data_IF_910883691253
#
_entry.id   IF_910883691253
#
_cell.length_a   1.000
_cell.length_b   1.000
_cell.length_c   1.000
_cell.angle_alpha   90.00
_cell.angle_beta   90.00
_cell.angle_gamma   90.00
#
_symmetry.space_group_name_H-M   'P 1'
#
loop_
_entity.id
_entity.type
_entity.pdbx_description
1 polymer ?
#
# COMPACT_ATOMS: atom_id res chain seq x y z
N UNK A 1 22.41 -21.93 19.95
CA UNK A 1 23.37 -21.75 19.14
C UNK A 1 24.33 -22.53 19.32
N UNK A 2 25.12 -23.43 20.32
CA UNK A 2 26.27 -24.40 20.09
C UNK A 2 25.74 -25.96 19.51
N UNK A 3 23.81 -26.07 19.62
CA UNK A 3 23.87 -27.08 19.99
C UNK A 3 23.88 -27.28 18.05
N UNK A 4 23.13 -26.35 17.02
CA UNK A 4 23.34 -26.44 15.51
C UNK A 4 24.62 -26.31 14.85
N UNK A 5 25.58 -25.33 15.81
CA UNK A 5 26.91 -25.85 15.17
C UNK A 5 27.44 -26.40 14.95
N UNK A 6 27.45 -27.19 16.04
CA UNK A 6 27.91 -29.15 16.35
C UNK A 6 26.88 -29.87 15.13
N UNK A 7 25.53 -29.75 15.24
CA UNK A 7 24.80 -30.68 14.36
C UNK A 7 25.42 -30.11 12.62
N UNK A 8 25.54 -29.00 12.02
CA UNK A 8 26.14 -28.31 11.14
C UNK A 8 27.20 -28.48 10.72
N UNK A 9 28.61 -29.25 11.79
CA UNK A 9 29.33 -29.93 11.47
C UNK A 9 30.67 -28.58 10.61
N UNK A 10 30.29 -27.60 10.74
CA UNK A 10 30.92 -26.53 10.38
C UNK A 10 30.45 -24.97 10.74
N UNK A 11 31.34 -24.00 11.33
CA UNK A 11 31.18 -22.82 11.29
C UNK A 11 30.59 -22.41 13.26
N UNK A 12 30.36 -20.98 13.69
CA UNK A 12 29.76 -20.38 14.51
C UNK A 12 28.35 -20.12 14.12
N UNK A 13 27.34 -20.65 14.48
CA UNK A 13 25.93 -20.32 14.13
C UNK A 13 24.86 -19.40 15.22
N UNK A 14 24.54 -18.34 15.01
CA UNK A 14 23.82 -17.52 16.20
C UNK A 14 22.28 -17.71 15.98
N UNK A 15 21.67 -18.07 16.85
CA UNK A 15 20.04 -18.09 16.97
C UNK A 15 20.21 -16.82 17.59
N UNK A 16 18.66 -16.36 16.69
CA UNK A 16 18.43 -15.01 17.78
C UNK A 16 16.72 -15.12 17.79
N UNK A 17 16.32 -14.40 18.78
CA UNK A 17 14.79 -14.38 18.94
C UNK A 17 14.00 -13.72 18.07
N UNK A 18 14.91 -12.97 16.87
CA UNK A 18 14.01 -11.62 16.30
C UNK A 18 15.13 -12.45 14.98
N UNK A 19 16.04 -12.20 14.67
CA UNK A 19 16.70 -12.99 13.51
C UNK A 19 16.52 -14.43 12.85
N UNK A 20 16.19 -15.45 13.47
CA UNK A 20 15.72 -16.55 13.17
C UNK A 20 14.12 -16.36 12.40
N UNK A 21 13.30 -16.40 13.06
CA UNK A 21 12.35 -15.84 12.38
C UNK A 21 12.15 -14.71 11.06
N UNK A 22 12.61 -13.84 11.58
CA UNK A 22 12.95 -13.05 10.01
C UNK A 22 13.80 -13.60 8.83
N UNK A 23 14.35 -14.50 9.29
CA UNK A 23 15.46 -15.45 7.76
C UNK A 23 14.06 -16.03 7.56
N UNK A 24 13.85 -16.96 8.56
CA UNK A 24 12.36 -18.09 8.32
C UNK A 24 11.55 -17.32 7.01
N UNK A 25 10.84 -16.08 7.42
CA UNK A 25 10.01 -15.33 6.70
C UNK A 25 11.04 -15.36 4.99
N UNK A 26 11.83 -14.51 5.27
CA UNK A 26 12.75 -14.63 3.68
C UNK A 26 12.75 -16.02 2.91
N UNK A 27 13.17 -17.24 3.85
CA UNK A 27 13.29 -18.39 3.42
C UNK A 27 11.98 -19.02 2.80
N UNK A 28 10.97 -18.78 3.37
CA UNK A 28 9.71 -19.47 3.75
C UNK A 28 9.63 -19.01 2.01
N UNK A 29 9.08 -17.27 2.26
CA UNK A 29 8.73 -16.72 0.48
C UNK A 29 9.68 -17.28 -0.23
N UNK A 30 11.06 -17.19 -0.08
CA UNK A 30 11.66 -17.63 -1.63
C UNK A 30 11.72 -18.81 -1.81
N UNK A 31 11.09 -20.12 -0.88
CA UNK A 31 10.68 -21.32 -1.27
C UNK A 31 9.66 -21.61 -2.12
N UNK A 32 8.32 -20.77 -1.97
CA UNK A 32 7.13 -20.33 -2.26
C UNK A 32 7.12 -20.16 -3.30
N UNK A 33 8.24 -19.23 -4.14
CA UNK A 33 7.91 -18.32 -5.09
C UNK A 33 9.21 -19.22 -5.96
N UNK A 34 10.00 -20.39 -5.25
CA UNK A 34 10.83 -21.16 -6.43
C UNK A 34 10.04 -22.46 -6.89
N UNK A 35 9.04 -23.18 -5.85
CA UNK A 35 8.54 -23.94 -5.83
C UNK A 35 7.11 -24.14 -6.84
N UNK A 36 6.18 -22.28 -7.01
CA UNK A 36 5.93 -22.29 -7.73
C UNK A 36 5.29 -22.64 -9.18
N UNK A 37 4.60 -23.16 -9.61
CA UNK A 37 4.10 -23.50 -11.03
C UNK A 37 2.54 -22.80 -11.65
N UNK A 38 3.37 -22.50 -12.31
CA UNK A 38 2.52 -20.95 -12.94
C UNK A 38 1.30 -22.19 -13.88
N UNK A 39 0.17 -21.88 -13.69
CA UNK A 39 -0.69 -21.83 -14.30
C UNK A 39 -1.76 -20.85 -15.22
N UNK A 40 -1.92 -21.79 -16.34
CA UNK A 40 -2.69 -20.74 -17.36
C UNK A 40 -4.38 -20.88 -16.85
N UNK A 41 -5.14 -19.27 -17.03
CA UNK A 41 -6.17 -19.01 -16.72
C UNK A 41 -7.03 -18.42 -17.95
N UNK A 42 -7.92 -18.72 -17.93
CA UNK A 42 -8.71 -17.64 -19.28
C UNK A 42 -9.69 -17.08 -18.43
N UNK A 43 -10.08 -15.69 -18.89
CA UNK A 43 -10.86 -15.00 -18.09
C UNK A 43 -12.04 -14.34 -19.27
N UNK A 44 -13.28 -13.88 -18.92
CA UNK A 44 -13.95 -13.30 -19.65
C UNK A 44 -14.62 -12.15 -19.78
N UNK A 45 -14.62 -11.76 -20.73
CA UNK A 45 -15.21 -10.04 -20.40
C UNK A 45 -16.43 -9.81 -22.13
N UNK A 46 -17.05 -8.51 -21.19
CA UNK A 46 -18.26 -8.04 -22.04
C UNK A 46 -18.07 -6.52 -22.29
N UNK A 47 -18.02 -5.96 -23.38
CA UNK A 47 -18.13 -4.67 -23.53
C UNK A 47 -19.96 -4.60 -24.01
N UNK A 48 -20.24 -3.29 -23.23
CA UNK A 48 -21.22 -2.71 -23.33
C UNK A 48 -21.52 -1.33 -23.72
N UNK A 49 -22.00 -0.88 -24.52
CA UNK A 49 -21.96 0.74 -25.46
C UNK A 49 -23.31 1.45 -24.49
N UNK A 50 -22.71 2.27 -24.40
CA UNK A 50 -23.34 3.33 -23.65
C UNK A 50 -23.52 4.70 -24.43
N UNK A 51 -24.53 5.16 -25.05
CA UNK A 51 -24.10 6.73 -26.25
C UNK A 51 -22.78 6.15 -26.81
N UNK A 52 -21.91 7.34 -26.58
CA UNK A 52 -20.71 7.20 -26.97
C UNK A 52 -19.45 6.57 -26.16
N UNK A 53 -19.98 6.05 -25.09
CA UNK A 53 -19.07 5.44 -24.14
C UNK A 53 -18.71 3.93 -23.93
N UNK A 54 -17.67 3.26 -24.36
CA UNK A 54 -18.02 1.71 -23.86
C UNK A 54 -17.00 1.12 -22.28
N UNK A 55 -17.99 0.14 -21.75
CA UNK A 55 -18.03 -0.16 -20.61
C UNK A 55 -17.29 -1.69 -20.54
N UNK A 56 -16.49 -1.87 -19.57
CA UNK A 56 -15.59 -3.13 -19.60
C UNK A 56 -16.10 -4.21 -18.32
N UNK A 57 -16.95 -4.77 -18.65
CA UNK A 57 -17.27 -5.64 -17.49
C UNK A 57 -16.14 -7.19 -17.66
N UNK A 58 -15.41 -7.41 -15.91
CA UNK A 58 -14.95 -8.70 -16.42
C UNK A 58 -15.93 -9.86 -15.36
N UNK A 59 -15.26 -10.98 -16.14
CA UNK A 59 -15.99 -12.30 -15.35
C UNK A 59 -15.67 -12.45 -13.57
N UNK A 60 -16.63 -12.63 -13.06
CA UNK A 60 -16.10 -13.17 -11.80
C UNK A 60 -14.83 -14.28 -11.17
N UNK A 61 -15.41 -15.31 -12.56
CA UNK A 61 -14.48 -16.14 -12.34
C UNK A 61 -13.90 -16.21 -13.77
N UNK A 62 -12.10 -17.19 -13.54
CA UNK A 62 -11.56 -17.94 -14.30
C UNK A 62 -11.42 -19.42 -14.89
N UNK A 63 -11.18 -20.08 -15.40
CA UNK A 63 -11.38 -20.79 -15.92
C UNK A 63 -9.61 -21.37 -15.92
N UNK A 64 -9.68 -22.61 -15.41
CA UNK A 64 -8.05 -23.64 -15.73
C UNK A 64 -7.96 -23.99 -16.85
N UNK A 65 -9.58 -24.70 -17.28
CA UNK A 65 -9.65 -25.47 -18.41
C UNK A 65 -9.84 -24.36 -20.08
N UNK A 66 -8.65 -24.68 -20.65
CA UNK A 66 -9.68 -23.68 -22.29
C UNK A 66 -10.35 -23.84 -22.95
N UNK A 67 -10.97 -25.86 -22.84
CA UNK A 67 -12.15 -25.72 -23.65
C UNK A 67 -13.74 -25.70 -23.20
N UNK A 68 -13.65 -25.79 -21.54
CA UNK A 68 -14.43 -24.96 -21.00
C UNK A 68 -14.99 -23.49 -21.16
N UNK A 69 -13.79 -22.66 -20.85
CA UNK A 69 -13.59 -21.36 -21.55
C UNK A 69 -13.86 -20.89 -22.92
N UNK A 70 -13.50 -21.73 -23.61
CA UNK A 70 -13.76 -21.93 -25.37
C UNK A 70 -14.97 -21.64 -25.58
N UNK A 71 -15.93 -22.76 -25.17
CA UNK A 71 -17.39 -22.95 -25.18
C UNK A 71 -17.97 -22.10 -24.59
N UNK A 72 -17.80 -21.46 -23.23
CA UNK A 72 -18.53 -20.48 -23.02
C UNK A 72 -18.76 -18.83 -23.42
N UNK A 73 -17.17 -18.92 -24.29
CA UNK A 73 -17.18 -17.84 -24.96
C UNK A 73 -17.77 -18.02 -26.12
N UNK A 74 -17.83 -18.77 -26.97
CA UNK A 74 -18.30 -19.07 -28.15
C UNK A 74 -20.17 -18.69 -27.88
N UNK A 75 -20.87 -19.47 -26.99
CA UNK A 75 -22.51 -18.92 -26.14
C UNK A 75 -22.31 -17.39 -26.25
N UNK A 76 -21.12 -17.03 -25.29
CA UNK A 76 -21.58 -15.22 -25.24
C UNK A 76 -21.24 -14.46 -25.91
N UNK A 77 -20.54 -14.61 -27.25
CA UNK A 77 -20.33 -13.84 -28.20
C UNK A 77 -21.64 -13.52 -29.19
N UNK A 78 -22.37 -15.41 -29.33
CA UNK A 78 -23.71 -14.77 -30.00
C UNK A 78 -24.88 -14.24 -29.06
N UNK A 79 -24.48 -14.03 -27.74
CA UNK A 79 -25.50 -12.95 -26.64
C UNK A 79 -25.75 -12.05 -27.31
N UNK A 80 -26.67 -10.97 -27.29
CA UNK A 80 -27.31 -9.39 -27.65
C UNK A 80 -26.98 -8.85 -26.35
N UNK A 81 -27.22 -9.61 -25.43
CA UNK A 81 -27.69 -8.49 -24.20
C UNK A 81 -27.21 -9.14 -22.93
N UNK A 82 -26.51 -8.70 -21.52
CA UNK A 82 -26.63 -8.65 -20.53
C UNK A 82 -27.71 -8.31 -19.39
N UNK A 83 -28.41 -9.35 -18.66
CA UNK A 83 -28.96 -8.43 -17.56
C UNK A 83 -28.12 -7.79 -16.26
N UNK A 84 -28.51 -7.10 -15.90
CA UNK A 84 -28.20 -6.48 -14.53
C UNK A 84 -28.66 -7.10 -13.44
N UNK A 85 -27.89 -7.93 -12.61
CA UNK A 85 -28.26 -8.47 -11.28
C UNK A 85 -28.58 -7.52 -10.61
N UNK A 86 -27.27 -6.96 -10.03
CA UNK A 86 -27.60 -5.99 -8.62
C UNK A 86 -26.69 -4.61 -9.56
N UNK A 87 -26.82 -3.51 -8.51
CA UNK A 87 -26.28 -2.32 -8.33
C UNK A 87 -25.56 -1.86 -6.92
N UNK A 88 -24.45 -1.46 -6.54
CA UNK A 88 -24.58 -1.46 -5.57
C UNK A 88 -23.62 0.14 -5.62
N UNK A 89 -24.20 0.82 -4.98
CA UNK A 89 -23.92 2.46 -5.10
C UNK A 89 -23.55 2.95 -3.58
N UNK A 90 -22.02 3.36 -3.35
CA UNK A 90 -22.05 3.55 -1.98
C UNK A 90 -20.70 4.80 -2.23
N UNK A 91 -21.27 5.94 -1.14
CA UNK A 91 -20.41 6.94 -0.95
C UNK A 91 -19.19 6.63 0.27
N UNK A 92 -18.36 6.72 -0.18
CA UNK A 92 -16.89 6.20 0.64
C UNK A 92 -16.12 7.94 1.24
N UNK A 93 -15.99 7.77 2.45
CA UNK A 93 -15.32 9.58 3.14
C UNK A 93 -14.27 7.70 3.55
N UNK A 94 -13.14 8.30 2.67
CA UNK A 94 -11.68 7.78 3.29
C UNK A 94 -11.02 9.16 3.74
N UNK A 95 -10.97 8.52 5.08
CA UNK A 95 -9.68 9.02 6.07
C UNK A 95 -8.49 9.64 5.57
N UNK A 96 -7.77 10.76 5.86
CA UNK A 96 -6.27 10.36 5.64
C UNK A 96 -5.46 9.52 6.10
N UNK A 97 -4.53 9.52 5.75
CA UNK A 97 -3.32 8.33 6.46
C UNK A 97 -3.05 9.18 7.66
N UNK A 98 -2.80 8.24 8.27
CA UNK A 98 -2.15 8.39 9.51
C UNK A 98 -0.38 9.25 9.45
N UNK A 99 0.37 9.82 10.32
CA UNK A 99 1.62 10.33 10.69
C UNK A 99 2.25 9.27 9.96
N UNK A 100 3.45 9.54 10.12
CA UNK A 100 4.78 8.63 10.11
C UNK A 100 4.78 7.64 11.69
N UNK A 101 5.39 6.42 11.95
CA UNK A 101 6.11 5.86 12.93
C UNK A 101 6.93 5.64 11.92
N UNK A 102 8.02 5.54 12.51
CA UNK A 102 9.66 4.77 11.94
C UNK A 102 9.55 3.77 10.53
N UNK A 103 8.49 2.87 11.41
CA UNK A 103 8.30 1.42 10.53
C UNK A 103 7.83 2.24 9.12
N UNK A 104 6.39 3.01 9.41
CA UNK A 104 5.81 3.32 8.05
C UNK A 104 6.66 4.18 7.24
N UNK A 105 7.59 4.99 7.61
CA UNK A 105 8.38 5.74 7.17
C UNK A 105 9.62 4.63 5.88
N UNK A 106 9.83 3.87 6.78
CA UNK A 106 10.99 2.99 6.48
C UNK A 106 10.51 2.18 4.93
N UNK A 107 9.09 1.78 5.49
CA UNK A 107 8.39 0.75 4.33
C UNK A 107 7.88 1.85 3.14
N UNK A 108 7.81 3.33 3.27
CA UNK A 108 7.78 3.85 2.43
C UNK A 108 8.36 4.41 1.03
N UNK A 109 9.73 4.94 2.22
CA UNK A 109 11.10 5.19 1.80
C UNK A 109 11.41 4.16 1.06
N UNK A 110 11.64 3.15 1.57
CA UNK A 110 11.95 1.84 0.45
C UNK A 110 10.76 1.35 -0.15
N UNK A 111 9.48 1.71 -0.67
CA UNK A 111 8.83 1.46 -1.72
C UNK A 111 8.93 2.52 -2.67
N UNK A 112 9.56 3.80 -2.70
CA UNK A 112 8.88 4.84 -3.74
C UNK A 112 10.92 5.48 -4.14
N UNK A 113 11.91 4.90 -3.40
CA UNK A 113 13.28 6.05 -3.43
C UNK A 113 13.67 4.52 -3.17
N UNK A 114 13.94 3.28 -2.94
CA UNK A 114 15.07 2.41 -2.95
C UNK A 114 15.51 2.40 -1.33
N UNK A 115 15.40 3.09 -0.92
CA UNK A 115 16.18 3.48 0.66
C UNK A 115 15.92 1.98 1.73
N UNK A 116 17.56 1.36 1.78
CA UNK A 116 17.23 0.38 2.90
C UNK A 116 16.81 1.08 4.37
N UNK A 117 15.87 0.20 5.29
CA UNK A 117 15.47 0.05 6.80
C UNK A 117 16.77 1.28 7.39
N UNK A 118 17.81 0.86 7.08
CA UNK A 118 19.17 1.65 7.91
C UNK A 118 19.11 2.71 7.42
N UNK A 119 19.40 3.12 5.66
CA UNK A 119 19.59 4.52 5.33
C UNK A 119 18.76 5.32 5.85
N UNK A 120 17.10 4.87 5.81
CA UNK A 120 16.37 5.86 6.29
C UNK A 120 16.49 6.20 7.96
N UNK A 121 16.71 4.93 8.13
CA UNK A 121 16.80 5.88 10.08
C UNK A 121 18.22 6.33 10.34
N UNK A 122 19.04 5.90 9.49
CA UNK A 122 20.31 7.48 9.60
C UNK A 122 20.12 8.58 9.29
N UNK A 123 19.37 8.42 7.89
CA UNK A 123 19.03 10.01 7.46
C UNK A 123 18.04 10.60 8.42
N UNK A 124 17.11 10.44 8.98
CA UNK A 124 16.03 10.73 10.04
C UNK A 124 16.81 11.00 10.93
N UNK A 125 17.42 10.15 11.86
CA UNK A 125 18.82 10.31 12.85
C UNK A 125 19.47 11.66 12.75
N UNK A 126 20.18 12.03 11.59
CA UNK A 126 20.67 12.81 11.24
C UNK A 126 19.72 14.35 11.26
N UNK A 127 18.50 14.39 11.09
CA UNK A 127 17.32 15.42 10.20
C UNK A 127 17.20 15.72 12.26
N UNK A 128 16.97 14.54 12.95
CA UNK A 128 16.49 14.99 14.17
C UNK A 128 17.73 15.08 14.95
N UNK A 129 19.10 15.06 14.72
CA UNK A 129 20.33 15.92 15.24
C UNK A 129 20.15 17.27 14.78
N UNK A 130 20.31 17.74 13.68
CA UNK A 130 20.08 18.82 13.28
C UNK A 130 18.69 19.88 13.64
N UNK A 131 17.84 18.60 14.37
CA UNK A 131 16.11 20.01 15.43
C UNK A 131 15.42 19.69 14.07
N UNK A 132 15.68 19.06 13.05
CA UNK A 132 14.49 19.41 11.83
C UNK A 132 13.32 18.86 11.98
N UNK A 133 13.37 17.74 12.94
CA UNK A 133 12.17 17.17 12.68
C UNK A 133 12.38 16.29 14.39
N UNK A 134 11.13 15.81 15.00
CA UNK A 134 10.85 15.14 15.84
C UNK A 134 11.76 14.23 16.19
N UNK A 135 11.78 12.93 17.03
CA UNK A 135 12.51 11.85 17.71
C UNK A 135 11.96 10.97 16.64
N UNK A 136 12.94 10.07 15.91
CA UNK A 136 12.65 9.36 14.67
C UNK A 136 12.35 7.69 15.54
N UNK A 137 12.66 7.56 16.67
CA UNK A 137 12.40 5.81 16.63
C UNK A 137 11.47 5.69 17.50
N UNK A 138 9.92 6.31 16.99
CA UNK A 138 8.88 6.00 17.66
C UNK A 138 7.79 5.08 16.21
N UNK A 139 7.38 4.54 17.72
CA UNK A 139 5.92 2.84 17.19
C UNK A 139 4.91 3.80 16.62
N UNK A 140 4.54 5.35 17.58
CA UNK A 140 3.04 5.62 17.60
C UNK A 140 2.57 6.37 16.05
N UNK A 141 2.00 6.28 15.63
CA UNK A 141 1.44 7.14 14.42
C UNK A 141 0.44 8.35 14.74
N UNK A 142 0.58 8.81 16.69
CA UNK A 142 -0.93 9.55 16.57
C UNK A 142 0.18 10.86 17.41
N UNK A 143 -0.61 11.57 17.36
CA UNK A 143 -0.06 12.81 18.78
C UNK A 143 -1.21 13.10 19.77
N UNK A 144 -0.84 13.63 20.81
CA UNK A 144 -1.50 14.07 21.93
C UNK A 144 -2.28 15.63 21.43
N UNK A 145 -3.33 15.92 21.84
CA UNK A 145 -3.78 17.23 21.96
C UNK A 145 -2.87 18.17 22.03
N UNK A 146 -2.47 18.48 22.65
CA UNK A 146 -1.43 19.11 23.19
C UNK A 146 -0.11 19.99 22.07
N UNK A 147 0.37 18.63 21.25
CA UNK A 147 1.17 18.93 19.89
C UNK A 147 0.14 19.04 19.00
N UNK A 148 -1.23 18.53 18.83
CA UNK A 148 -2.71 19.55 18.19
C UNK A 148 -2.48 20.50 17.77
N UNK A 149 -2.47 21.29 18.88
CA UNK A 149 -2.53 22.72 19.33
C UNK A 149 -1.38 23.64 18.23
N UNK A 150 -0.57 22.89 18.13
CA UNK A 150 0.99 23.77 17.80
C UNK A 150 0.69 22.86 15.93
N UNK A 151 0.51 22.60 15.30
CA UNK A 151 -0.24 21.81 14.21
C UNK A 151 -0.04 23.11 13.03
N UNK A 152 -1.12 24.08 13.35
CA UNK A 152 -1.45 25.34 12.68
C UNK A 152 0.02 25.93 12.32
N UNK A 153 1.02 26.38 13.45
CA UNK A 153 1.92 26.76 13.29
C UNK A 153 2.87 25.97 12.29
N UNK A 154 3.50 25.14 12.73
CA UNK A 154 3.93 23.97 11.85
C UNK A 154 4.15 24.42 10.16
N UNK A 155 2.32 23.94 9.93
CA UNK A 155 1.57 24.43 8.64
C UNK A 155 1.88 25.57 7.93
N UNK A 156 1.93 26.43 8.71
CA UNK A 156 2.03 27.86 8.18
C UNK A 156 3.65 28.37 7.74
N UNK A 157 4.56 27.25 8.65
CA UNK A 157 5.66 27.04 8.76
C UNK A 157 6.48 27.01 6.96
N UNK A 158 5.45 25.89 6.45
CA UNK A 158 5.48 25.29 5.12
C UNK A 158 5.05 26.26 3.95
N UNK A 159 4.40 27.38 4.03
CA UNK A 159 3.89 28.06 3.47
C UNK A 159 4.73 28.94 2.39
N UNK A 160 6.14 28.84 2.99
CA UNK A 160 7.69 29.11 1.88
C UNK A 160 8.20 27.89 1.11
N UNK A 161 7.95 27.06 1.50
CA UNK A 161 8.43 25.59 1.30
C UNK A 161 8.24 25.54 -0.44
N UNK A 162 8.65 25.10 -1.16
CA UNK A 162 9.48 25.49 -2.53
C UNK A 162 8.08 23.90 -3.24
N UNK A 163 8.23 22.96 -2.59
CA UNK A 163 7.12 21.65 -2.98
C UNK A 163 5.77 22.02 -2.28
N UNK A 164 5.82 22.20 -0.70
CA UNK A 164 4.63 21.96 -0.17
C UNK A 164 4.29 23.56 0.53
N UNK A 165 4.52 24.76 -0.01
CA UNK A 165 3.88 25.60 -0.10
C UNK A 165 2.75 26.36 -0.72
N UNK A 166 2.14 25.71 -1.26
CA UNK A 166 0.81 25.78 -2.20
C UNK A 166 -0.28 24.98 -1.47
N UNK A 167 0.34 23.82 -1.03
CA UNK A 167 -1.01 22.67 -0.44
C UNK A 167 -0.95 23.27 1.01
N UNK A 168 -0.10 23.37 1.94
CA UNK A 168 -0.12 24.13 3.14
C UNK A 168 -0.67 25.44 2.92
N UNK A 169 -0.86 26.37 2.19
CA UNK A 169 -1.49 27.79 2.24
C UNK A 169 -2.98 27.44 2.14
N UNK A 170 -3.46 26.40 1.40
CA UNK A 170 -5.03 25.97 1.24
C UNK A 170 -5.76 24.99 2.06
N UNK A 171 -4.44 24.54 3.42
CA UNK A 171 -4.60 24.00 4.30
C UNK A 171 -5.48 24.87 5.57
N UNK A 172 -6.52 24.92 5.59
CA UNK A 172 -7.30 26.32 6.83
C UNK A 172 -7.67 25.46 7.64
N UNK A 173 -8.40 24.09 7.26
CA UNK A 173 -8.99 22.93 8.61
C UNK A 173 -8.21 22.27 8.68
N UNK A 174 -8.32 21.37 10.17
CA UNK A 174 -6.97 20.35 9.87
C UNK A 174 -8.31 18.89 10.65
N UNK A 175 -7.80 18.16 10.43
CA UNK A 175 -8.26 16.52 10.59
C UNK A 175 -7.54 16.10 11.59
N UNK A 176 -8.13 16.00 12.59
CA UNK A 176 -7.81 15.10 13.98
C UNK A 176 -8.16 13.74 13.96
N UNK A 177 -7.88 12.74 12.15
CA UNK A 177 -8.17 11.44 12.64
C UNK A 177 -6.90 11.20 13.47
N UNK A 178 -5.45 11.43 13.41
CA UNK A 178 -4.49 11.46 13.91
C UNK A 178 -4.07 11.75 15.56
N UNK A 179 -5.01 12.51 16.18
CA UNK A 179 -5.32 12.62 17.11
C UNK A 179 -6.06 11.54 18.17
N UNK A 180 -5.11 11.06 18.88
CA UNK A 180 -5.75 10.29 19.80
C UNK A 180 -4.21 9.64 21.46
N UNK A 181 -3.92 10.83 22.24
CA UNK A 181 -3.00 10.81 23.47
C UNK A 181 -2.90 9.80 24.14
N UNK A 182 -3.97 8.83 23.79
CA UNK A 182 -3.81 7.44 24.47
C UNK A 182 -3.05 6.09 23.50
N UNK A 183 -2.74 6.05 22.08
CA UNK A 183 -2.38 5.32 21.38
C UNK A 183 -0.77 6.18 21.22
N UNK A 184 -0.48 7.12 22.18
CA UNK A 184 1.32 7.36 21.76
C UNK A 184 1.71 7.01 22.86
N UNK A 185 2.99 6.19 22.51
CA UNK A 185 3.54 5.25 23.71
C UNK A 185 4.59 6.23 24.14
N UNK A 186 5.92 6.04 23.81
CA UNK A 186 6.68 6.71 24.66
C UNK A 186 7.53 8.09 23.62
N UNK A 187 7.01 8.31 22.65
CA UNK A 187 7.22 9.19 21.67
C UNK A 187 5.88 9.18 20.97
N UNK A 188 5.17 10.78 19.91
CA UNK A 188 4.47 10.97 19.12
C UNK A 188 4.68 10.96 17.91
N UNK A 189 4.24 10.19 16.77
CA UNK A 189 4.44 10.57 15.92
C UNK A 189 5.27 11.47 14.98
N UNK A 190 6.26 10.91 13.62
CA UNK A 190 7.16 12.02 13.92
C UNK A 190 6.50 13.13 12.74
N UNK A 191 6.84 14.69 13.34
CA UNK A 191 7.15 15.93 12.70
C UNK A 191 7.68 16.79 12.00
N UNK A 192 7.76 17.10 11.28
CA UNK A 192 9.05 18.26 11.41
C UNK A 192 8.45 19.70 12.56
N UNK A 193 9.90 19.88 12.35
CA UNK A 193 9.77 21.12 13.35
C UNK A 193 10.04 22.50 13.03
N UNK A 194 9.50 23.49 13.80
CA UNK A 194 9.21 24.94 13.33
C UNK A 194 10.35 25.49 12.91
N UNK A 195 11.73 24.82 13.05
CA UNK A 195 13.13 25.12 12.65
C UNK A 195 13.93 25.62 10.95
N UNK A 196 13.90 26.10 10.87
CA UNK A 196 14.18 26.68 8.96
C UNK A 196 15.58 25.79 8.85
N UNK A 197 15.57 24.95 7.97
CA UNK A 197 16.62 23.83 7.53
C UNK A 197 17.63 24.47 6.88
N UNK A 198 18.58 24.44 6.67
CA UNK A 198 20.00 25.70 6.21
C UNK A 198 20.69 24.93 5.58
N UNK A 199 20.91 23.41 5.81
CA UNK A 199 22.09 22.39 5.77
C UNK A 199 21.93 20.84 5.52
N UNK A 200 20.29 20.60 4.81
CA UNK A 200 20.19 19.40 3.78
C UNK A 200 19.90 19.29 2.52
N UNK A 201 20.50 18.22 2.34
CA UNK A 201 21.32 17.87 0.91
C UNK A 201 21.18 16.26 0.64
N UNK A 202 20.68 16.86 -0.50
CA UNK A 202 20.29 14.85 -0.98
C UNK A 202 19.46 14.20 -0.16
N UNK A 203 19.79 13.35 -0.25
CA UNK A 203 18.60 12.21 0.45
C UNK A 203 17.95 12.36 2.15
N UNK A 204 18.35 13.26 2.73
CA UNK A 204 17.85 13.77 3.55
C UNK A 204 17.21 15.06 3.49
N UNK A 205 16.99 15.87 2.04
CA UNK A 205 15.69 16.47 1.56
C UNK A 205 14.43 15.45 1.43
N UNK A 206 14.73 14.45 0.73
CA UNK A 206 13.73 13.40 0.35
C UNK A 206 12.89 12.64 1.55
N UNK A 207 14.00 12.42 2.65
CA UNK A 207 13.11 12.34 4.02
C UNK A 207 12.62 12.78 4.74
N UNK A 208 12.82 14.11 4.81
CA UNK A 208 11.99 15.77 5.33
C UNK A 208 10.85 15.83 4.75
N UNK A 209 10.96 15.64 3.39
CA UNK A 209 9.95 16.33 2.39
C UNK A 209 8.86 15.24 2.54
N UNK A 210 9.67 13.80 2.56
CA UNK A 210 8.38 12.59 3.32
C UNK A 210 7.42 13.41 4.70
N UNK A 211 8.29 13.57 5.58
CA UNK A 211 7.43 13.66 6.26
C UNK A 211 6.67 14.88 6.62
N UNK A 212 7.10 16.05 6.02
CA UNK A 212 6.25 17.19 5.69
C UNK A 212 4.94 16.70 4.64
N UNK A 213 5.26 16.20 3.62
CA UNK A 213 3.72 15.62 2.22
C UNK A 213 2.94 14.95 3.76
N UNK A 214 3.45 13.84 4.33
CA UNK A 214 2.51 13.26 5.05
C UNK A 214 1.94 13.91 6.43
N UNK A 215 2.67 14.52 6.83
CA UNK A 215 1.69 15.73 7.89
C UNK A 215 0.41 16.83 6.70
N UNK A 216 1.11 16.96 5.93
CA UNK A 216 0.13 17.65 4.92
C UNK A 216 -1.07 17.18 4.62
N UNK A 217 -0.86 15.93 4.10
CA UNK A 217 -1.60 14.40 4.28
C UNK A 217 -2.48 14.22 5.57
N UNK A 218 -2.05 14.08 6.29
CA UNK A 218 -3.04 13.64 7.70
C UNK A 218 -4.06 14.58 8.30
N UNK A 219 -3.56 16.15 8.09
CA UNK A 219 -3.95 17.26 8.11
C UNK A 219 -5.32 17.34 7.45
N UNK A 220 -5.27 16.75 5.99
CA UNK A 220 -5.91 17.36 5.41
C UNK A 220 -7.59 16.82 5.43
N UNK A 221 -8.62 17.54 4.54
CA UNK A 221 -9.96 17.01 4.62
C UNK A 221 -9.80 15.45 3.98
N UNK A 222 -10.93 14.92 4.47
CA UNK A 222 -11.05 13.46 3.89
C UNK A 222 -11.60 13.68 2.64
N UNK A 223 -11.09 12.35 2.06
CA UNK A 223 -11.50 12.22 0.24
C UNK A 223 -12.93 12.11 0.16
N UNK A 224 -13.90 12.05 -0.51
CA UNK A 224 -15.17 11.83 -0.41
C UNK A 224 -14.83 11.39 -2.42
N UNK A 225 -15.42 9.98 -2.26
CA UNK A 225 -15.64 9.24 -3.57
C UNK A 225 -17.13 8.30 -3.53
N UNK A 226 -17.72 8.52 -5.12
CA UNK A 226 -18.70 7.75 -5.28
C UNK A 226 -18.07 6.11 -5.50
N UNK A 227 -18.28 4.92 -5.13
CA UNK A 227 -17.82 3.97 -5.71
C UNK A 227 -19.58 2.92 -5.94
N UNK A 228 -19.07 2.76 -7.34
CA UNK A 228 -20.66 1.85 -8.03
C UNK A 228 -20.09 0.26 -8.06
N UNK A 229 -20.87 -0.62 -7.93
CA UNK A 229 -20.11 -1.97 -8.51
C UNK A 229 -21.50 -2.46 -8.84
N UNK A 230 -21.22 -2.97 -10.59
CA UNK A 230 -22.83 -3.65 -11.36
C UNK A 230 -22.23 -4.56 -11.33
N UNK A 231 -23.04 -5.59 -11.09
CA UNK A 231 -23.72 -7.66 -11.58
C UNK A 231 -24.48 -7.40 -12.99
N UNK A 232 -23.56 -8.66 -14.15
CA UNK A 232 -24.39 -8.28 -14.91
C UNK A 232 -24.40 -10.15 -14.89
N UNK A 233 -25.40 -10.24 -15.55
CA UNK A 233 -25.41 -11.81 -15.94
C UNK A 233 -25.74 -11.95 -17.67
N UNK A 234 -24.82 -12.87 -18.01
CA UNK A 234 -25.01 -13.29 -19.35
C UNK A 234 -24.84 -14.73 -19.42
N UNK A 235 -25.71 -15.18 -20.47
CA UNK A 235 -25.45 -16.62 -20.44
C UNK A 235 -24.77 -17.59 -19.39
N UNK A 236 -25.61 -17.35 -17.87
CA UNK A 236 -25.26 -17.70 -16.54
C UNK A 236 -24.04 -17.42 -15.89
N UNK A 237 -23.15 -16.95 -16.74
CA UNK A 237 -21.74 -16.31 -16.45
C UNK A 237 -21.73 -14.64 -15.54
N UNK A 238 -21.57 -14.52 -14.36
CA UNK A 238 -21.73 -13.25 -13.67
C UNK A 238 -20.30 -12.46 -14.05
N UNK A 239 -20.71 -10.92 -14.73
CA UNK A 239 -19.44 -10.39 -14.77
C UNK A 239 -19.80 -8.52 -13.87
N UNK A 240 -18.40 -8.53 -13.42
CA UNK A 240 -18.49 -7.18 -12.79
C UNK A 240 -17.87 -5.71 -13.16
N UNK A 241 -18.80 -4.78 -13.04
CA UNK A 241 -18.52 -3.45 -14.06
C UNK A 241 -18.06 -3.03 -12.56
N UNK A 242 -16.66 -2.32 -11.97
CA UNK A 242 -16.24 -1.34 -11.08
C UNK A 242 -16.29 0.26 -11.49
N UNK A 243 -16.98 1.15 -10.79
CA UNK A 243 -16.68 2.49 -11.06
C UNK A 243 -16.36 3.15 -10.02
N UNK A 244 -15.05 4.32 -9.67
CA UNK A 244 -14.94 5.11 -8.72
C UNK A 244 -14.43 6.48 -9.41
N UNK A 245 -15.80 7.30 -8.67
CA UNK A 245 -15.00 8.90 -8.66
C UNK A 245 -15.38 9.66 -7.68
N UNK A 246 -13.86 10.13 -7.86
CA UNK A 246 -13.31 11.40 -6.47
C UNK A 246 -14.53 12.71 -6.69
N UNK A 247 -15.17 12.65 -5.80
CA UNK A 247 -16.24 13.67 -5.60
C UNK A 247 -15.24 14.97 -4.99
N UNK A 248 -14.87 14.79 -3.96
CA UNK A 248 -13.36 15.64 -3.29
C UNK A 248 -12.21 14.85 -2.95
N UNK A 249 -11.43 15.55 -3.77
CA UNK A 249 -9.79 14.66 -3.43
C UNK A 249 -9.63 14.72 -2.07
N UNK A 250 -9.70 15.91 -1.25
CA UNK A 250 -9.19 16.07 0.26
C UNK A 250 -7.52 15.85 0.09
N UNK A 251 -7.30 14.92 1.08
CA UNK A 251 -5.56 14.57 1.35
C UNK A 251 -5.17 13.86 -0.07
N UNK A 252 -6.03 13.39 -1.06
CA UNK A 252 -5.23 12.52 -2.31
C UNK A 252 -4.78 13.79 -3.27
N UNK A 253 -4.84 15.02 -3.06
CA UNK A 253 -4.66 16.15 -3.87
C UNK A 253 -2.61 16.81 -3.57
N UNK A 254 -2.64 16.16 -2.01
CA UNK A 254 -1.21 16.31 -2.13
C UNK A 254 -0.22 15.16 -2.80
N UNK A 255 -0.80 14.28 -2.78
CA UNK A 255 -0.43 12.91 -3.13
C UNK A 255 0.51 13.29 -4.76
N UNK A 256 -0.86 13.61 -5.59
CA UNK A 256 -0.22 13.62 -6.98
C UNK A 256 0.91 14.68 -7.33
N UNK A 257 1.33 15.33 -6.41
CA UNK A 257 2.38 16.23 -6.80
C UNK A 257 3.73 15.90 -6.30
N UNK A 258 3.94 14.65 -5.53
CA UNK A 258 4.90 14.25 -4.90
C UNK A 258 5.54 13.04 -6.11
N UNK A 259 5.08 12.40 -6.98
CA UNK A 259 5.65 11.24 -7.41
C UNK A 259 6.33 11.62 -8.61
N UNK A 260 7.60 11.53 -8.54
CA UNK A 260 8.46 11.39 -10.17
C UNK A 260 8.26 9.65 -10.09
N UNK A 261 7.83 9.41 -11.13
CA UNK A 261 7.26 7.67 -11.01
C UNK A 261 8.13 7.36 -12.20
N UNK A 262 9.06 5.87 -12.49
CA UNK A 262 9.34 5.72 -14.33
C UNK A 262 8.17 5.11 -15.14
N UNK A 263 8.12 5.46 -16.39
CA UNK A 263 7.41 4.58 -16.88
C UNK A 263 6.51 3.63 -16.88
N UNK A 264 6.89 2.67 -16.63
CA UNK A 264 6.69 1.59 -16.42
C UNK A 264 6.04 1.01 -14.96
N UNK A 265 6.47 1.97 -14.28
CA UNK A 265 5.70 1.73 -12.62
C UNK A 265 4.22 2.94 -12.78
N UNK A 266 4.41 4.11 -14.57
CA UNK A 266 3.23 4.65 -14.18
C UNK A 266 2.18 3.78 -15.10
N UNK A 267 2.53 3.24 -16.06
CA UNK A 267 2.08 2.14 -16.99
C UNK A 267 0.66 0.75 -16.17
N UNK A 268 1.77 0.22 -14.79
CA UNK A 268 1.47 -0.75 -13.89
C UNK A 268 0.39 -0.04 -13.02
N UNK A 269 0.47 1.07 -12.56
CA UNK A 269 -0.51 1.90 -11.62
C UNK A 269 -1.41 2.57 -12.40
N UNK A 270 -1.36 2.63 -13.84
CA UNK A 270 -2.54 2.85 -14.91
C UNK A 270 -3.54 1.68 -15.25
N UNK A 271 -2.89 0.34 -15.54
CA UNK A 271 -3.88 -0.61 -15.46
C UNK A 271 -4.39 -1.17 -14.37
N UNK A 272 -3.62 -0.66 -13.13
CA UNK A 272 -4.56 -0.97 -11.99
C UNK A 272 -5.75 -0.08 -11.47
N UNK A 273 -5.50 1.24 -11.81
CA UNK A 273 -6.41 1.84 -11.99
C UNK A 273 -8.01 1.72 -12.80
N UNK A 274 -7.37 1.46 -13.71
CA UNK A 274 -8.30 0.65 -14.54
C UNK A 274 -9.06 -0.60 -14.24
N UNK A 275 -8.45 -0.92 -13.84
CA UNK A 275 -8.86 -2.46 -13.32
C UNK A 275 -10.19 -2.15 -12.05
N UNK A 276 -9.53 -1.35 -11.15
CA UNK A 276 -10.49 -0.64 -9.77
C UNK A 276 -11.37 0.41 -10.76
N UNK A 277 -11.68 0.69 -11.61
CA UNK A 277 -12.69 1.28 -12.52
C UNK A 277 -12.35 3.19 -12.08
N UNK A 278 -11.38 3.64 -11.66
CA UNK A 278 -11.10 4.56 -11.41
C UNK A 278 -10.89 5.78 -12.21
N UNK A 279 -12.24 6.59 -12.34
CA UNK A 279 -12.23 7.82 -13.36
C UNK A 279 -13.69 7.22 -14.17
N UNK A 280 -14.17 5.89 -13.85
CA UNK A 280 -15.44 5.31 -14.32
C UNK A 280 -16.76 5.88 -13.67
N UNK A 281 -17.60 6.84 -14.38
CA UNK A 281 -18.64 6.94 -13.89
C UNK A 281 -19.51 6.24 -14.35
N UNK A 282 -20.18 5.43 -13.39
CA UNK A 282 -21.32 4.23 -14.11
C UNK A 282 -22.79 5.22 -14.53
N UNK A 283 -23.25 4.92 -15.54
CA UNK A 283 -24.49 4.90 -16.12
C UNK A 283 -25.30 4.63 -14.99
N UNK A 284 -26.92 5.24 -15.23
CA UNK A 284 -28.05 5.42 -14.43
C UNK A 284 -28.89 4.09 -14.70
N UNK A 285 -27.86 2.51 -15.00
CA UNK A 285 -28.73 1.75 -15.02
C UNK A 285 -30.03 1.47 -13.96
N UNK A 286 -30.35 0.81 -14.11
CA UNK A 286 -31.62 -0.14 -12.90
C UNK A 286 -31.35 -1.84 -13.25
N UNK A 287 -31.64 -2.33 -12.15
CA UNK A 287 -31.65 -3.58 -11.55
C UNK A 287 -32.80 -4.31 -12.50
N UNK A 288 -32.51 -5.55 -13.08
CA UNK A 288 -33.19 -6.37 -14.31
C UNK A 288 -32.87 -5.26 -15.39
N UNK A 289 -32.20 -4.09 -15.74
CA UNK A 289 -32.10 -3.37 -17.09
C UNK A 289 -31.24 -4.61 -18.19
N UNK A 290 -31.38 -4.13 -19.16
CA UNK A 290 -30.75 -5.62 -20.34
C UNK A 290 -29.71 -3.85 -20.95
N UNK A 291 -28.80 -4.67 -20.71
CA UNK A 291 -27.09 -3.97 -21.59
C UNK A 291 -26.99 -4.90 -22.91
N UNK A 292 -27.23 -3.81 -23.34
CA UNK A 292 -26.45 -4.21 -24.71
C UNK A 292 -25.05 -4.30 -25.51
N UNK A 293 -24.36 -5.86 -25.59
CA UNK A 293 -23.45 -6.31 -25.78
C UNK A 293 -23.36 -5.74 -27.19
N UNK A 294 -21.89 -4.99 -27.33
CA UNK A 294 -21.01 -4.80 -28.68
C UNK A 294 -19.73 -5.42 -28.70
N UNK A 295 -19.25 -6.23 -27.77
CA UNK A 295 -18.07 -7.61 -27.73
C UNK A 295 -18.08 -8.24 -26.77
N UNK A 296 -17.70 -9.85 -26.72
CA UNK A 296 -17.45 -10.36 -25.85
C UNK A 296 -15.92 -10.92 -26.25
N UNK A 297 -14.83 -11.05 -25.27
CA UNK A 297 -13.90 -11.33 -25.63
C UNK A 297 -12.79 -12.26 -24.24
N UNK A 298 -12.45 -13.26 -24.85
CA UNK A 298 -11.47 -14.48 -23.85
C UNK A 298 -10.24 -13.86 -23.85
N UNK A 299 -9.51 -13.90 -22.68
CA UNK A 299 -7.72 -13.37 -22.66
C UNK A 299 -7.48 -14.41 -21.97
N UNK A 300 -6.17 -14.86 -22.14
CA UNK A 300 -5.31 -16.13 -21.34
C UNK A 300 -4.12 -15.20 -20.71
N UNK A 301 -4.39 -15.48 -19.12
CA UNK A 301 -3.41 -15.41 -18.42
C UNK A 301 -2.72 -16.45 -18.05
N UNK A 302 -1.75 -16.01 -16.72
CA UNK A 302 -1.00 -17.50 -16.15
C UNK A 302 -0.40 -16.68 -14.76
N UNK A 303 -0.97 -17.18 -13.66
CA UNK A 303 -0.54 -17.12 -12.12
C UNK A 303 0.69 -16.42 -12.16
N UNK A 304 0.68 -16.26 -10.78
CA UNK A 304 1.90 -15.43 -10.56
C UNK A 304 2.07 -16.02 -9.39
N UNK A 305 3.65 -16.24 -8.76
CA UNK A 305 3.75 -16.61 -7.63
C UNK A 305 3.75 -15.07 -6.60
N UNK A 306 4.09 -15.13 -5.50
CA UNK A 306 4.08 -14.00 -4.50
C UNK A 306 5.80 -13.33 -5.33
N UNK A 307 5.80 -11.85 -4.93
CA UNK A 307 7.05 -12.14 -5.00
C UNK A 307 7.85 -12.00 -3.85
N UNK A 308 9.15 -12.00 -3.97
CA UNK A 308 9.93 -11.95 -3.19
C UNK A 308 9.74 -10.69 -2.09
N UNK A 309 10.69 -11.23 -1.28
CA UNK A 309 10.33 -10.06 -0.14
C UNK A 309 11.77 -8.48 -0.47
N UNK A 310 10.77 -7.71 -0.25
CA UNK A 310 11.18 -6.16 -0.24
C UNK A 310 11.55 -5.97 1.07
N UNK A 311 12.41 -4.85 1.12
CA UNK A 311 12.56 -4.64 2.48
C UNK A 311 11.27 -3.68 2.88
N UNK A 312 10.41 -3.21 2.43
CA UNK A 312 9.25 -2.66 2.77
C UNK A 312 8.14 -4.15 3.09
N UNK A 313 8.53 -4.78 2.57
CA UNK A 313 7.25 -6.18 2.68
C UNK A 313 7.49 -7.35 3.73
N UNK A 314 9.02 -7.40 3.91
CA UNK A 314 9.56 -7.62 5.17
C UNK A 314 9.19 -7.12 6.31
N UNK A 315 9.18 -5.65 6.54
CA UNK A 315 9.24 -5.15 7.52
C UNK A 315 7.59 -4.74 7.94
N UNK A 316 6.88 -5.00 6.85
CA UNK A 316 5.31 -5.22 6.93
C UNK A 316 5.03 -6.80 7.45
N UNK A 317 5.72 -8.12 7.46
CA UNK A 317 5.56 -9.20 7.83
C UNK A 317 6.07 -9.23 9.23
N UNK A 318 7.24 -8.55 9.50
CA UNK A 318 7.76 -8.51 11.29
C UNK A 318 6.71 -7.92 11.78
N UNK A 319 6.23 -6.78 11.44
CA UNK A 319 4.91 -6.09 12.09
C UNK A 319 4.01 -6.88 12.36
N UNK A 320 3.48 -7.63 11.69
CA UNK A 320 2.26 -8.33 11.68
C UNK A 320 2.30 -9.84 11.92
N UNK A 321 3.57 -10.45 12.21
CA UNK A 321 4.07 -11.72 12.58
C UNK A 321 3.45 -12.77 13.39
N UNK A 322 2.75 -11.75 14.10
CA UNK A 322 1.47 -12.58 15.57
C UNK A 322 0.21 -13.18 14.25
N UNK A 323 0.06 -12.38 13.49
CA UNK A 323 -1.29 -12.48 12.86
C UNK A 323 -1.50 -14.07 12.01
N UNK A 324 -0.38 -14.67 11.29
CA UNK A 324 -0.11 -15.47 10.55
C UNK A 324 -0.02 -16.71 11.91
N UNK A 325 0.11 -16.76 12.98
CA UNK A 325 0.32 -18.17 13.56
C UNK A 325 -0.99 -18.77 13.90
N UNK A 326 -0.98 -20.39 13.89
CA UNK A 326 -2.26 -20.95 13.85
C UNK A 326 -2.70 -21.39 15.15
N UNK A 327 -2.13 -20.81 16.21
CA UNK A 327 -1.56 -20.66 18.05
C UNK A 327 -2.77 -19.66 17.92
N UNK A 328 -3.57 -19.86 18.82
CA UNK A 328 -4.85 -18.82 18.94
C UNK A 328 -4.01 -17.47 20.20
N UNK A 329 -3.17 -18.39 21.40
CA UNK A 329 -2.77 -18.05 22.46
C UNK A 329 -1.30 -17.58 22.02
N UNK A 330 -0.78 -17.93 21.32
CA UNK A 330 0.80 -17.18 20.94
C UNK A 330 0.61 -15.80 19.68
N UNK A 331 -0.52 -15.91 18.79
CA UNK A 331 -1.56 -15.14 18.08
C UNK A 331 -1.59 -13.76 19.11
N UNK A 332 -2.48 -13.92 20.07
CA UNK A 332 -2.59 -13.19 21.09
C UNK A 332 -1.88 -12.17 21.62
N UNK A 333 -1.04 -12.79 22.18
CA UNK A 333 0.56 -12.81 22.47
C UNK A 333 1.14 -11.67 22.23
N UNK A 334 1.26 -11.49 20.25
CA UNK A 334 2.28 -11.44 19.88
C UNK A 334 1.40 -10.36 18.48
N UNK A 335 0.21 -10.36 18.84
CA UNK A 335 -1.02 -9.49 18.01
C UNK A 335 -0.33 -7.75 18.04
N UNK A 336 -0.05 -7.24 19.11
CA UNK A 336 0.00 -5.93 19.21
C UNK A 336 1.78 -5.55 19.63
N UNK A 337 2.56 -6.82 19.04
CA UNK A 337 4.47 -6.01 19.27
C UNK A 337 4.85 -6.45 17.78
N UNK A 338 4.33 -8.02 17.66
CA UNK A 338 5.13 -8.58 16.22
C UNK A 338 6.83 -9.12 16.33
N UNK A 339 7.43 -8.72 15.14
CA UNK A 339 8.69 -9.36 15.65
C UNK A 339 9.76 -8.47 15.62
N UNK A 340 10.53 -7.59 16.98
CA UNK A 340 11.15 -6.52 17.02
C UNK A 340 10.78 -5.30 16.95
N UNK A 341 11.22 -4.24 17.60
CA UNK A 341 10.89 -3.07 17.89
C UNK A 341 11.15 -2.50 16.48
N UNK A 342 10.50 -1.22 16.48
CA UNK A 342 10.44 -0.22 15.25
C UNK A 342 11.81 -0.13 15.36
N UNK A 343 12.74 0.01 16.33
CA UNK A 343 14.08 1.00 16.73
C UNK A 343 15.02 -0.22 15.99
N UNK A 344 14.55 -1.43 16.71
CA UNK A 344 15.72 -2.63 15.83
C UNK A 344 15.30 -3.59 14.97
N UNK A 345 14.35 -3.34 14.17
CA UNK A 345 14.31 -4.13 12.93
C UNK A 345 15.03 -3.63 11.73
N UNK A 346 15.26 -2.39 11.31
CA UNK A 346 16.70 -2.17 10.69
C UNK A 346 18.21 -2.31 10.71
N UNK A 347 18.36 -2.89 12.14
CA UNK A 347 19.93 -3.00 12.62
C UNK A 347 19.86 -4.68 12.34
N UNK A 348 18.56 -5.32 12.92
CA UNK A 348 18.57 -7.01 12.30
C UNK A 348 18.14 -7.65 10.94
N UNK A 349 17.47 -6.62 10.02
CA UNK A 349 17.80 -6.85 8.58
C UNK A 349 19.48 -6.49 8.41
N UNK A 350 20.00 -5.44 8.44
CA UNK A 350 21.40 -5.28 7.90
C UNK A 350 22.08 -6.35 8.88
N UNK A 351 21.67 -6.91 9.66
CA UNK A 351 23.14 -7.82 10.65
C UNK A 351 22.39 -9.33 9.26
N UNK A 352 21.32 -9.59 8.91
CA UNK A 352 21.23 -11.00 8.30
C UNK A 352 22.21 -10.57 6.68
N UNK A 353 22.14 -9.23 6.51
CA UNK A 353 23.23 -9.05 4.78
C UNK A 353 24.73 -8.92 5.60
N UNK A 354 24.90 -8.36 6.29
CA UNK A 354 26.05 -8.89 6.88
C UNK A 354 26.95 -9.73 7.18
N UNK A 355 25.85 -10.72 7.72
CA UNK A 355 26.07 -12.25 7.63
C UNK A 355 25.74 -13.33 6.92
N UNK A 356 25.88 -12.56 5.60
CA UNK A 356 25.57 -13.25 3.90
C UNK A 356 24.46 -13.95 4.07
N UNK A 357 23.74 -14.11 4.98
CA UNK A 357 22.61 -14.96 4.57
C UNK A 357 21.31 -14.90 4.09
N UNK A 358 21.30 -13.41 3.30
CA UNK A 358 20.08 -12.54 2.72
C UNK A 358 21.33 -12.02 1.36
N UNK A 359 20.92 -11.59 0.37
CA UNK A 359 21.13 -10.56 -0.61
C UNK A 359 20.71 -10.11 -1.06
N UNK A 360 20.73 -8.65 -1.36
CA UNK A 360 20.19 -7.59 -2.29
C UNK A 360 20.28 -8.02 -3.68
N UNK A 361 18.91 -8.36 -4.62
CA UNK A 361 18.95 -8.35 -5.48
C UNK A 361 18.61 -7.10 -6.50
N UNK A 362 19.24 -6.90 -7.34
CA UNK A 362 19.03 -5.50 -8.06
C UNK A 362 17.79 -5.43 -9.35
#
# INVERSE_FOLDING_TARGET
TQAISIAAGRGSYSLGRVQTPTLCMVCSRFLENKKFEPQSFWQLSLAVKEGDESFRFSSTDRWFDKAEATALYEKLRNASVATVETIVRKEIKQEPPLLYDLTTLQKEANSRFGYSAEQTLSLAQKLYEKAYITYPRTGSRHIPEDVFAEIPALIAFLHDHPVWGVHARRLTEFNAHSVDGKKVTDHHALLITGKKPIDMFGEEVVVYDMIAGRMLEAFSARCVKDVSTVTAVCEEVKFILKGEFIKEEGWRAIIKNSKKKDKEQLEAEERESRENGEGIIIPQWEEGGQLPLCACSLAQGTTKPKPLHTESSLLAAMETAGKELEDEELRAQLKDCGIGTPATRAAIIETLFAREYMVRQK
#
